data_IF_503764341336
#
_entry.id   IF_503764341336
#
_cell.length_a   1.000
_cell.length_b   1.000
_cell.length_c   1.000
_cell.angle_alpha   90.00
_cell.angle_beta   90.00
_cell.angle_gamma   90.00
#
_symmetry.space_group_name_H-M   'P 1'
#
loop_
_entity.id
_entity.type
_entity.pdbx_description
1 polymer ?
#
# COMPACT_ATOMS: atom_id res chain seq x y z
N UNK A 1 -5.10 16.04 22.87
CA UNK A 1 -5.69 14.71 22.94
C UNK A 1 -6.77 14.87 21.54
N UNK A 2 -6.18 14.61 20.64
CA UNK A 2 -5.85 13.46 19.30
C UNK A 2 -4.92 14.11 17.86
N UNK A 3 -4.11 14.58 18.00
CA UNK A 3 -3.55 15.32 16.63
C UNK A 3 -3.08 13.45 16.10
N UNK A 4 -3.89 13.57 14.78
CA UNK A 4 -3.96 12.34 13.82
C UNK A 4 -3.09 11.42 13.45
N UNK A 5 -3.52 10.40 13.64
CA UNK A 5 -2.57 9.41 12.71
C UNK A 5 -2.41 9.68 11.93
N UNK A 6 -0.80 9.99 11.64
CA UNK A 6 -0.45 10.35 10.57
C UNK A 6 -0.01 9.40 9.31
N UNK A 7 -1.58 9.04 9.09
CA UNK A 7 -1.28 8.20 7.70
C UNK A 7 -0.38 8.61 6.68
N UNK A 8 0.02 7.98 5.78
CA UNK A 8 1.59 7.80 5.01
C UNK A 8 0.92 8.89 3.65
N UNK A 9 0.10 9.65 3.75
CA UNK A 9 0.10 10.73 2.85
C UNK A 9 1.52 11.95 3.25
N UNK A 10 2.13 12.30 2.35
CA UNK A 10 3.37 12.81 1.85
C UNK A 10 2.84 13.99 1.71
N UNK A 11 3.27 15.28 2.27
CA UNK A 11 2.88 16.80 1.66
C UNK A 11 4.22 17.41 1.63
N UNK A 12 3.99 17.87 0.12
CA UNK A 12 4.96 18.93 -0.41
C UNK A 12 4.84 20.54 -0.61
N UNK A 13 5.08 21.17 0.06
CA UNK A 13 4.67 22.69 -0.10
C UNK A 13 5.19 23.18 -1.85
N UNK A 14 4.72 23.39 -2.70
CA UNK A 14 5.11 24.28 -4.08
C UNK A 14 4.67 25.44 -3.76
N UNK A 15 5.90 25.94 -3.97
CA UNK A 15 6.39 27.32 -3.61
C UNK A 15 6.03 28.56 -5.24
N UNK A 16 5.44 29.70 -5.52
CA UNK A 16 5.91 30.17 -6.35
C UNK A 16 6.25 31.60 -6.06
N UNK A 17 7.02 31.90 -6.14
CA UNK A 17 7.39 33.68 -5.80
C UNK A 17 7.28 34.95 -7.50
N UNK A 18 6.71 35.58 -7.31
CA UNK A 18 6.54 36.56 -8.59
C UNK A 18 7.08 37.54 -8.02
N UNK A 19 8.33 38.15 -9.14
CA UNK A 19 9.28 39.71 -8.80
C UNK A 19 9.07 40.35 -9.82
N UNK A 20 8.55 41.98 -9.63
CA UNK A 20 8.76 42.57 -10.61
C UNK A 20 10.36 43.54 -11.01
N UNK A 21 9.91 44.10 -11.67
CA UNK A 21 11.15 44.80 -12.32
C UNK A 21 11.95 45.76 -11.32
N UNK A 22 11.16 46.17 -10.17
CA UNK A 22 11.29 46.78 -8.94
C UNK A 22 11.49 46.64 -7.66
N UNK A 23 12.05 45.11 -8.32
CA UNK A 23 12.60 44.10 -6.96
C UNK A 23 11.82 43.74 -5.59
N UNK A 24 10.17 43.94 -6.04
CA UNK A 24 9.25 43.37 -4.93
C UNK A 24 8.60 42.43 -5.74
N UNK A 25 8.35 41.31 -4.22
CA UNK A 25 8.66 39.82 -4.67
C UNK A 25 7.34 39.35 -3.56
N UNK A 26 6.44 38.73 -4.27
CA UNK A 26 5.47 37.95 -3.40
C UNK A 26 5.40 36.21 -3.14
N UNK A 27 5.15 35.68 -2.66
CA UNK A 27 4.88 34.25 -2.11
C UNK A 27 3.61 33.57 -1.98
N UNK A 28 3.37 32.82 -2.94
CA UNK A 28 2.21 31.54 -2.48
C UNK A 28 2.82 30.47 -2.66
N UNK A 29 1.91 29.76 -1.00
CA UNK A 29 1.95 28.03 -1.09
C UNK A 29 1.12 27.55 -1.35
N UNK A 30 1.22 26.30 -2.15
CA UNK A 30 0.16 25.35 -1.89
C UNK A 30 0.86 23.85 -1.36
N UNK A 31 0.12 23.32 -0.60
CA UNK A 31 0.62 22.13 -0.36
C UNK A 31 -0.53 20.88 -1.44
N UNK A 32 0.67 19.37 -1.64
CA UNK A 32 0.31 18.93 -2.60
C UNK A 32 0.96 17.53 -1.89
N UNK A 33 -0.51 16.74 -1.91
CA UNK A 33 -0.96 15.20 -1.43
C UNK A 33 -0.25 14.44 -1.92
N UNK A 34 0.74 13.83 -1.91
CA UNK A 34 1.37 12.34 -2.55
C UNK A 34 1.16 11.06 -1.67
N UNK A 35 0.57 10.10 -2.37
CA UNK A 35 0.53 8.49 -1.93
C UNK A 35 1.68 7.80 -2.44
N UNK A 36 2.99 7.01 -1.71
CA UNK A 36 3.77 6.30 -3.08
C UNK A 36 3.03 5.09 -3.04
N UNK A 37 3.02 4.19 -4.00
CA UNK A 37 3.30 2.58 -4.10
C UNK A 37 4.56 2.08 -3.59
N UNK A 38 4.48 0.88 -2.85
CA UNK A 38 5.72 0.30 -2.14
C UNK A 38 6.35 -0.08 -3.52
N UNK A 39 7.99 0.23 -3.70
CA UNK A 39 8.83 0.30 -4.65
C UNK A 39 9.29 -1.41 -4.73
N UNK A 40 9.07 -1.83 -3.30
CA UNK A 40 9.03 -3.77 -3.70
C UNK A 40 8.08 -4.14 -2.73
N UNK A 41 7.42 -4.51 -3.19
CA UNK A 41 5.97 -5.61 -2.19
C UNK A 41 7.16 -7.18 -2.34
N UNK A 42 6.94 -6.85 -0.25
CA UNK A 42 7.49 -7.90 0.48
C UNK A 42 6.03 -8.73 1.18
N UNK A 43 6.55 -10.16 0.70
CA UNK A 43 5.26 -10.80 1.65
C UNK A 43 6.05 -12.03 2.22
N UNK A 44 5.45 -11.93 3.56
CA UNK A 44 6.22 -13.46 4.07
C UNK A 44 4.94 -14.30 4.98
N UNK A 45 4.83 -15.18 4.44
CA UNK A 45 3.79 -15.95 4.58
C UNK A 45 4.65 -16.85 6.01
N UNK A 46 3.56 -17.04 6.61
CA UNK A 46 4.07 -17.93 8.18
C UNK A 46 4.74 -19.32 7.66
N UNK A 47 3.96 -19.92 6.81
CA UNK A 47 4.41 -21.40 6.45
C UNK A 47 4.61 -21.16 4.82
N UNK A 48 5.29 -22.09 4.18
CA UNK A 48 5.35 -22.58 2.80
C UNK A 48 4.26 -23.78 2.53
N UNK A 49 4.05 -24.57 3.23
CA UNK A 49 3.42 -25.88 3.26
C UNK A 49 2.65 -26.02 4.27
N UNK A 50 1.36 -26.69 4.18
CA UNK A 50 0.67 -27.06 5.36
C UNK A 50 -0.33 -28.37 5.09
N UNK A 51 -0.58 -28.80 5.68
CA UNK A 51 -1.74 -30.08 5.89
C UNK A 51 -3.30 -29.61 5.65
N UNK A 52 -3.98 -30.12 5.22
CA UNK A 52 -5.80 -29.73 4.52
C UNK A 52 -6.24 -29.95 5.78
N UNK A 53 -6.61 -28.94 6.02
CA UNK A 53 -6.91 -27.06 6.03
C UNK A 53 -5.69 -27.29 6.34
N UNK A 54 -5.00 -25.78 5.43
CA UNK A 54 -3.97 -25.21 6.31
C UNK A 54 -4.56 -23.84 6.33
N UNK A 55 -3.99 -23.67 7.34
CA UNK A 55 -4.21 -21.95 7.43
C UNK A 55 -2.56 -21.55 7.30
N UNK A 56 -2.78 -20.32 6.45
CA UNK A 56 -1.31 -19.45 6.32
C UNK A 56 -2.06 -18.08 6.89
N UNK A 57 -0.59 -17.67 7.72
CA UNK A 57 -0.48 -16.54 7.56
C UNK A 57 0.30 -15.20 6.45
N UNK A 58 -0.23 -14.56 6.03
CA UNK A 58 0.57 -13.66 4.86
C UNK A 58 0.45 -12.08 5.46
N UNK A 59 2.02 -11.92 6.19
CA UNK A 59 2.51 -11.05 6.42
C UNK A 59 2.96 -10.06 5.23
N UNK A 60 2.36 -8.65 5.18
CA UNK A 60 2.91 -7.65 4.25
C UNK A 60 3.81 -6.62 4.34
N UNK A 61 4.68 -6.91 4.74
CA UNK A 61 6.08 -6.44 5.04
C UNK A 61 6.30 -4.94 3.94
N UNK A 62 5.25 -4.71 2.78
CA UNK A 62 5.36 -3.70 1.74
C UNK A 62 5.59 -2.22 2.51
N UNK A 63 6.27 -1.60 1.61
CA UNK A 63 6.38 -0.05 2.54
C UNK A 63 6.56 0.65 0.65
N UNK A 64 6.19 2.12 1.18
CA UNK A 64 5.02 2.62 2.34
C UNK A 64 3.64 2.24 2.18
N UNK A 65 3.07 1.43 2.90
CA UNK A 65 1.51 1.11 3.13
C UNK A 65 0.78 1.70 4.14
N UNK A 66 -0.34 1.94 4.45
CA UNK A 66 -1.31 1.78 5.62
C UNK A 66 -2.85 1.32 5.31
N UNK A 67 -3.67 1.69 6.31
CA UNK A 67 -4.99 1.76 6.43
C UNK A 67 -5.42 2.34 4.85
N UNK A 68 -5.10 2.99 4.44
CA UNK A 68 -5.41 4.14 3.13
C UNK A 68 -5.47 3.66 1.90
N UNK A 69 -4.59 2.40 1.84
CA UNK A 69 -3.82 1.58 0.92
C UNK A 69 -5.52 0.66 0.52
N UNK A 70 -5.74 0.05 -1.02
CA UNK A 70 -6.83 -1.00 -0.97
C UNK A 70 -5.58 -2.15 -1.41
N UNK A 71 -5.06 -3.02 -0.43
CA UNK A 71 -4.86 -4.70 -0.83
C UNK A 71 -5.67 -5.35 -1.65
N UNK A 72 -4.88 -6.34 -2.64
CA UNK A 72 -6.19 -7.33 -3.24
C UNK A 72 -5.51 -8.35 -3.51
N UNK A 73 -5.55 -9.70 -2.73
CA UNK A 73 -5.42 -10.44 -2.74
C UNK A 73 -5.89 -11.36 -3.49
N UNK A 74 -5.04 -12.26 -4.25
CA UNK A 74 -5.39 -13.54 -4.30
C UNK A 74 -4.53 -14.75 -4.90
N UNK A 75 -5.20 -15.80 -3.88
CA UNK A 75 -4.56 -16.88 -3.20
C UNK A 75 -4.26 -18.08 -4.12
N UNK A 76 -4.83 -17.67 -5.31
CA UNK A 76 -4.19 -18.98 -6.01
C UNK A 76 -5.71 -20.63 -6.07
N UNK A 77 -6.35 -20.08 -5.53
CA UNK A 77 -7.73 -21.11 -4.95
C UNK A 77 -9.12 -20.95 -5.11
N UNK A 78 -9.10 -19.29 -6.01
CA UNK A 78 -9.97 -18.78 -6.36
C UNK A 78 -10.62 -18.18 -5.07
N UNK A 79 -10.48 -17.72 -4.57
CA UNK A 79 -10.75 -16.87 -3.30
C UNK A 79 -9.52 -15.44 -3.26
N UNK A 80 -10.47 -14.34 -2.28
CA UNK A 80 -9.91 -13.31 -2.36
C UNK A 80 -10.07 -12.26 -1.16
N UNK A 81 -9.12 -11.72 -1.06
CA UNK A 81 -9.30 -10.42 0.32
C UNK A 81 -9.04 -9.47 0.33
N UNK A 82 -9.05 -8.75 0.80
CA UNK A 82 -8.72 -6.71 0.81
C UNK A 82 -8.00 -6.47 2.20
N UNK A 83 -7.82 -7.21 2.98
CA UNK A 83 -6.98 -7.29 4.47
C UNK A 83 -5.48 -7.00 3.78
N UNK A 84 -4.26 -6.15 5.06
CA UNK A 84 -3.49 -5.52 4.23
C UNK A 84 -2.35 -7.05 4.95
N UNK A 85 -2.52 -7.55 5.85
CA UNK A 85 -2.05 -8.75 6.39
C UNK A 85 -2.81 -9.96 6.46
N UNK A 86 -3.71 -10.85 5.36
CA UNK A 86 -4.90 -11.97 5.72
C UNK A 86 -4.61 -13.47 6.34
N UNK A 87 -5.32 -13.90 6.59
CA UNK A 87 -5.12 -15.63 7.21
C UNK A 87 -5.66 -16.04 6.30
N UNK A 88 -5.48 -16.99 5.40
CA UNK A 88 -6.20 -17.88 4.54
C UNK A 88 -5.80 -19.11 4.89
N UNK A 89 -7.07 -19.93 4.61
CA UNK A 89 -7.49 -21.05 4.63
C UNK A 89 -7.37 -22.08 3.34
N UNK A 90 -6.44 -22.63 3.30
CA UNK A 90 -6.62 -23.72 1.95
C UNK A 90 -7.30 -25.47 2.37
N UNK A 91 -8.44 -25.31 1.52
CA UNK A 91 -9.36 -26.20 2.45
C UNK A 91 -9.42 -27.55 1.23
N UNK A 92 -8.54 -27.52 0.04
CA UNK A 92 -8.08 -28.44 -0.59
C UNK A 92 -6.59 -28.33 -0.93
N UNK A 93 -5.87 -29.83 -0.86
CA UNK A 93 -4.22 -29.84 -0.79
C UNK A 93 -3.83 -29.44 -2.94
N UNK A 94 -2.72 -28.39 -2.76
CA UNK A 94 -2.49 -28.09 -4.18
C UNK A 94 -1.20 -27.06 -4.27
N UNK A 95 -0.73 -26.88 -5.06
CA UNK A 95 0.22 -25.86 -4.75
C UNK A 95 -0.62 -24.76 -5.70
N UNK A 96 -0.78 -23.34 -4.62
CA UNK A 96 -1.21 -22.19 -5.37
C UNK A 96 -0.21 -21.05 -5.42
N UNK A 97 -0.52 -20.22 -6.90
CA UNK A 97 0.29 -19.12 -6.78
C UNK A 97 -0.47 -17.93 -6.10
N UNK A 98 0.62 -16.97 -4.85
CA UNK A 98 -0.41 -16.29 -4.36
C UNK A 98 0.00 -14.81 -5.03
N UNK A 99 -0.87 -13.92 -5.55
CA UNK A 99 -0.35 -12.50 -5.53
C UNK A 99 -1.17 -11.28 -4.89
N UNK A 100 -0.40 -10.26 -4.89
CA UNK A 100 -1.25 -9.05 -3.98
C UNK A 100 -1.13 -8.13 -5.27
N UNK A 101 -2.07 -7.08 -5.17
CA UNK A 101 -1.82 -6.05 -5.96
C UNK A 101 -2.08 -4.95 -4.80
N UNK A 102 -1.12 -3.44 -4.85
CA UNK A 102 -1.48 -2.40 -3.98
C UNK A 102 -1.61 -0.97 -4.68
N UNK A 103 -2.92 -0.55 -4.19
CA UNK A 103 -3.51 0.37 -4.65
C UNK A 103 -3.38 1.43 -3.83
N UNK A 104 -2.69 2.98 -4.03
CA UNK A 104 -2.74 4.19 -3.18
C UNK A 104 -4.24 4.57 -3.54
N UNK A 105 -4.46 5.32 -2.64
CA UNK A 105 -5.43 6.11 -2.67
C UNK A 105 -5.85 7.33 -3.74
N UNK A 106 -4.79 7.39 -4.37
CA UNK A 106 -5.36 8.13 -5.37
C UNK A 106 -5.05 7.36 -6.98
N UNK A 107 -5.21 6.23 -6.67
CA UNK A 107 -5.54 5.20 -7.89
C UNK A 107 -4.28 4.80 -8.62
N UNK A 108 -2.72 4.88 -7.87
CA UNK A 108 -1.11 4.50 -8.23
C UNK A 108 -1.31 2.81 -7.79
N UNK A 109 -0.97 2.50 -8.61
CA UNK A 109 -1.00 0.52 -8.33
C UNK A 109 0.68 -0.39 -8.34
N UNK A 110 0.67 -0.81 -7.91
CA UNK A 110 1.92 -1.99 -7.92
C UNK A 110 1.23 -3.59 -7.98
N UNK A 111 2.13 -4.23 -8.56
CA UNK A 111 1.11 -6.22 -8.22
C UNK A 111 2.70 -6.72 -8.36
N UNK A 112 2.48 -7.70 -7.33
CA UNK A 112 3.44 -8.89 -7.54
C UNK A 112 3.34 -10.28 -6.97
N UNK A 113 4.15 -11.29 -7.60
CA UNK A 113 3.53 -12.52 -7.09
C UNK A 113 4.73 -13.41 -6.08
#
# INVERSE_FOLDING_TARGET
MITGLKHTVLEKPVRLIVGDENLCFDTIQKIVSYFPIPGLIVIEPDNFVGCSPGSIFFNNLSSPIDETYTVNWNFGDGKTTNEISPVHIYEQPGVFTVSVEIISPIGCQTSGV
#
